data_IF_982688342585
#
_entry.id   IF_982688342585
#
_cell.length_a   1.000
_cell.length_b   1.000
_cell.length_c   1.000
_cell.angle_alpha   90.00
_cell.angle_beta   90.00
_cell.angle_gamma   90.00
#
_symmetry.space_group_name_H-M   'P 1'
#
loop_
_entity.id
_entity.type
_entity.pdbx_description
1 polymer ?
#
# COMPACT_ATOMS: atom_id res chain seq x y z
N UNK A 1 16.46 -8.22 -29.79
CA UNK A 1 16.53 -8.02 -28.75
C UNK A 1 16.46 -7.36 -27.44
N UNK A 2 16.49 -6.37 -27.43
CA UNK A 2 16.67 -4.51 -26.64
C UNK A 2 15.14 -4.31 -26.57
N UNK A 3 14.43 -4.66 -27.24
CA UNK A 3 13.06 -3.98 -27.88
C UNK A 3 11.94 -5.38 -26.86
N UNK A 4 12.68 -6.51 -27.11
CA UNK A 4 12.33 -7.95 -26.16
C UNK A 4 11.97 -7.98 -24.64
N UNK A 5 13.29 -7.51 -24.63
CA UNK A 5 13.78 -6.94 -23.23
C UNK A 5 13.42 -5.63 -22.03
N UNK A 6 13.10 -4.83 -23.31
CA UNK A 6 12.82 -3.90 -22.35
C UNK A 6 11.29 -4.07 -22.36
N UNK A 7 10.30 -4.21 -23.09
CA UNK A 7 8.88 -5.23 -23.09
C UNK A 7 8.91 -6.16 -21.74
N UNK A 8 9.83 -7.41 -21.56
CA UNK A 8 9.98 -7.79 -19.68
C UNK A 8 10.52 -7.27 -19.05
N UNK A 9 11.09 -6.07 -19.03
CA UNK A 9 10.98 -5.47 -17.86
C UNK A 9 10.11 -4.52 -17.25
N UNK A 10 9.46 -3.92 -18.26
CA UNK A 10 8.19 -3.12 -18.06
C UNK A 10 7.27 -4.16 -17.47
N UNK A 11 7.02 -5.39 -17.60
CA UNK A 11 6.06 -6.72 -17.84
C UNK A 11 6.60 -7.43 -16.16
N UNK A 12 8.06 -6.95 -16.19
CA UNK A 12 8.39 -7.88 -15.20
C UNK A 12 8.36 -7.27 -13.61
N UNK A 13 7.15 -7.71 -13.39
CA UNK A 13 6.59 -7.76 -11.95
C UNK A 13 7.19 -6.12 -11.15
N UNK A 14 6.47 -4.95 -12.08
CA UNK A 14 5.97 -4.13 -10.86
C UNK A 14 4.91 -4.32 -10.18
N UNK A 15 5.70 -5.29 -8.90
CA UNK A 15 4.78 -5.88 -8.27
C UNK A 15 4.15 -4.60 -7.32
N UNK A 16 2.42 -4.93 -7.42
CA UNK A 16 1.35 -3.86 -7.49
C UNK A 16 1.12 -2.95 -6.49
N UNK A 17 2.26 -2.09 -6.79
CA UNK A 17 1.73 -1.52 -4.90
C UNK A 17 0.97 -0.22 -4.54
N UNK A 18 -0.32 -0.94 -3.65
CA UNK A 18 -1.60 -0.40 -3.67
C UNK A 18 -1.26 0.83 -2.67
N UNK A 19 -1.75 2.25 -2.46
CA UNK A 19 -1.06 3.01 -1.66
C UNK A 19 -2.89 2.89 -0.82
N UNK A 20 -2.61 2.68 1.18
CA UNK A 20 -3.32 2.44 1.74
C UNK A 20 -3.24 3.68 2.38
N UNK A 21 -4.67 4.07 2.69
CA UNK A 21 -4.62 5.54 3.75
C UNK A 21 -5.41 4.98 4.14
N UNK A 22 -5.41 5.22 5.81
CA UNK A 22 -5.56 4.98 6.79
C UNK A 22 -6.01 5.99 7.75
N UNK A 23 -7.27 6.34 9.05
CA UNK A 23 -7.92 7.46 9.31
C UNK A 23 -7.88 6.97 10.60
N UNK A 24 -7.08 7.18 11.64
CA UNK A 24 -6.97 7.43 12.92
C UNK A 24 -7.55 8.61 13.97
N UNK A 25 -8.19 7.93 14.70
CA UNK A 25 -8.60 9.02 15.49
C UNK A 25 -7.95 8.93 16.96
N UNK A 26 -7.67 10.15 17.27
CA UNK A 26 -6.92 10.41 18.42
C UNK A 26 -7.05 10.32 19.59
N UNK A 27 -7.48 9.52 20.57
CA UNK A 27 -8.24 9.35 21.88
C UNK A 27 -8.07 9.97 22.31
N UNK A 28 -7.30 10.97 22.22
CA UNK A 28 -6.50 12.23 23.54
C UNK A 28 -7.49 13.44 22.91
N UNK A 29 -7.55 13.98 21.68
CA UNK A 29 -8.15 15.28 21.39
C UNK A 29 -9.33 14.51 20.43
N UNK A 30 -9.47 13.57 20.02
CA UNK A 30 -10.80 13.72 19.05
C UNK A 30 -10.31 13.91 17.42
N UNK A 31 -9.16 14.27 17.46
CA UNK A 31 -9.18 14.66 15.82
C UNK A 31 -8.23 13.33 14.75
N UNK A 32 -8.60 13.39 13.85
CA UNK A 32 -8.85 12.77 12.94
C UNK A 32 -7.30 12.92 11.86
N UNK A 33 -6.28 12.03 12.02
CA UNK A 33 -4.87 11.59 11.42
C UNK A 33 -4.72 10.97 10.40
N UNK A 34 -4.57 11.40 8.93
CA UNK A 34 -4.45 10.19 7.90
C UNK A 34 -2.85 9.52 8.01
N UNK A 35 -2.46 8.23 7.69
CA UNK A 35 -1.72 8.07 7.38
C UNK A 35 -1.70 7.15 6.06
N UNK A 36 -0.31 7.27 5.44
CA UNK A 36 -0.38 7.12 4.18
C UNK A 36 0.84 5.97 4.21
N UNK A 37 0.76 4.27 3.76
CA UNK A 37 1.91 3.47 3.20
C UNK A 37 1.36 2.56 2.03
N UNK A 38 2.41 2.80 1.46
CA UNK A 38 2.64 1.69 0.35
C UNK A 38 2.52 0.29 0.64
N UNK A 39 1.64 -0.92 0.25
CA UNK A 39 1.45 -1.96 0.52
C UNK A 39 1.50 -2.85 -0.79
N UNK A 40 1.67 -3.89 -0.78
CA UNK A 40 1.23 -5.22 -2.22
C UNK A 40 -0.07 -5.32 -1.72
N UNK A 41 -0.75 -5.69 -3.10
CA UNK A 41 -2.26 -6.03 -2.80
C UNK A 41 -2.55 -6.82 -2.00
N UNK A 42 -1.56 -8.28 -1.78
CA UNK A 42 -1.92 -9.42 -1.08
C UNK A 42 -1.99 -9.00 0.48
N UNK A 43 -1.14 -7.76 0.81
CA UNK A 43 -1.05 -7.21 2.41
C UNK A 43 -1.89 -6.49 2.68
N UNK A 44 -3.05 -6.30 1.85
CA UNK A 44 -3.74 -5.12 2.36
C UNK A 44 -4.58 -5.85 2.97
N UNK A 45 -5.51 -6.29 2.93
CA UNK A 45 -5.91 -7.26 4.29
C UNK A 45 -5.22 -7.47 5.45
N UNK A 46 -4.82 -7.83 5.57
CA UNK A 46 -3.80 -8.30 6.63
C UNK A 46 -3.38 -6.62 7.45
N UNK A 47 -3.04 -6.07 6.79
CA UNK A 47 -2.91 -4.26 7.47
C UNK A 47 -3.82 -3.59 8.11
N UNK A 48 -5.30 -3.98 6.92
CA UNK A 48 -6.84 -3.18 7.69
C UNK A 48 -7.21 -4.19 8.73
N UNK A 49 -7.07 -5.82 8.87
CA UNK A 49 -7.01 -6.20 9.93
C UNK A 49 -6.52 -6.17 11.39
N UNK A 50 -5.02 -5.81 11.30
CA UNK A 50 -4.01 -5.41 12.24
C UNK A 50 -4.98 -3.56 12.71
N UNK A 51 -6.30 -3.73 12.81
CA UNK A 51 -7.02 -2.95 14.48
C UNK A 51 -5.82 -2.33 15.20
N UNK A 52 -5.50 -1.35 15.03
CA UNK A 52 -4.58 -0.26 15.82
C UNK A 52 -5.59 -0.56 17.37
N UNK A 53 -4.94 -1.57 18.45
CA UNK A 53 -4.98 -0.83 20.17
C UNK A 53 -4.31 0.43 20.06
#
# INVERSE_FOLDING_TARGET
MAKKVMATLSKGNQGRLTKLIQVKRSSKTGAYGFRSRMVSPEMVKEVLARKTE
#
